data_IF_027483533435
#
_entry.id   IF_027483533435
#
_cell.length_a   1.000
_cell.length_b   1.000
_cell.length_c   1.000
_cell.angle_alpha   90.00
_cell.angle_beta   90.00
_cell.angle_gamma   90.00
#
_symmetry.space_group_name_H-M   'P 1'
#
loop_
_entity.id
_entity.type
_entity.pdbx_description
1 polymer ?
#
# COMPACT_ATOMS: atom_id res chain seq x y z
N UNK A 1 31.19 -15.41 -6.69
CA UNK A 1 31.48 -14.20 -5.83
C UNK A 1 30.28 -13.37 -6.56
N UNK A 2 28.73 -13.61 -5.78
CA UNK A 2 27.75 -12.62 -5.89
C UNK A 2 27.30 -12.13 -4.35
N UNK A 3 27.52 -10.80 -4.31
CA UNK A 3 27.74 -10.18 -2.79
C UNK A 3 25.74 -9.98 -2.68
N UNK A 4 25.01 -11.15 -2.29
CA UNK A 4 23.59 -10.15 -2.07
C UNK A 4 23.77 -9.45 -0.75
N UNK A 5 23.43 -8.61 -1.58
CA UNK A 5 23.27 -6.90 -0.12
C UNK A 5 21.78 -7.63 0.18
N UNK A 6 21.60 -8.27 1.28
CA UNK A 6 20.33 -7.87 1.48
C UNK A 6 20.10 -6.55 3.03
N UNK A 7 19.82 -5.66 2.05
CA UNK A 7 19.10 -4.28 2.65
C UNK A 7 17.95 -4.91 3.55
N UNK A 8 18.02 -5.67 4.96
CA UNK A 8 17.13 -5.42 5.68
C UNK A 8 16.39 -4.04 5.76
N UNK A 9 15.40 -3.56 5.13
CA UNK A 9 14.54 -2.36 5.72
C UNK A 9 14.28 -3.09 7.36
N UNK A 10 14.79 -2.16 8.11
CA UNK A 10 14.22 -2.53 9.10
C UNK A 10 12.88 -1.38 9.33
N UNK A 11 11.65 -2.15 8.94
CA UNK A 11 10.58 -1.28 9.27
C UNK A 11 9.98 -1.19 10.41
N UNK A 12 10.65 0.11 10.86
CA UNK A 12 10.19 0.69 12.59
C UNK A 12 9.08 0.60 12.37
N UNK A 13 8.15 -0.25 12.96
CA UNK A 13 6.18 0.40 12.99
C UNK A 13 6.45 1.28 13.91
N UNK A 14 6.71 3.02 12.97
CA UNK A 14 6.50 3.96 13.96
C UNK A 14 5.09 4.41 14.54
N UNK A 15 4.10 3.57 15.54
CA UNK A 15 3.45 3.74 16.21
C UNK A 15 3.19 5.29 16.48
N UNK A 16 2.57 6.02 16.39
CA UNK A 16 2.14 7.67 17.51
C UNK A 16 2.20 7.33 18.52
N UNK A 17 2.57 8.56 19.14
CA UNK A 17 2.63 8.48 20.21
C UNK A 17 1.14 9.16 20.99
N UNK A 18 0.21 8.99 22.12
CA UNK A 18 -0.42 10.03 22.33
C UNK A 18 0.44 10.69 22.74
N UNK A 19 0.63 12.24 23.08
CA UNK A 19 1.05 13.64 23.36
C UNK A 19 0.30 14.42 24.52
N UNK A 20 0.92 14.51 26.01
CA UNK A 20 0.37 15.79 26.51
C UNK A 20 0.60 16.67 26.45
N UNK A 21 -0.06 17.60 25.64
CA UNK A 21 0.80 19.46 25.53
C UNK A 21 0.39 19.77 27.31
N UNK A 22 -0.82 19.79 27.96
CA UNK A 22 -1.20 20.18 29.36
C UNK A 22 -0.96 19.13 29.83
N UNK A 23 -1.13 18.97 31.56
CA UNK A 23 0.19 20.21 31.87
C UNK A 23 1.15 19.98 31.47
N UNK A 24 2.16 21.43 32.39
CA UNK A 24 3.89 20.64 31.58
C UNK A 24 4.79 19.60 32.14
N UNK A 25 4.59 19.26 33.53
CA UNK A 25 4.95 18.29 33.66
C UNK A 25 4.88 17.04 32.89
N UNK A 26 3.53 16.81 32.39
CA UNK A 26 3.43 15.61 31.58
C UNK A 26 4.03 16.11 29.98
N UNK A 27 4.46 16.51 29.81
CA UNK A 27 4.96 16.60 28.04
C UNK A 27 5.71 15.79 27.69
N UNK A 28 6.47 15.52 28.66
CA UNK A 28 7.19 14.15 28.45
C UNK A 28 6.87 12.53 28.38
N UNK A 29 5.71 12.28 29.01
CA UNK A 29 5.21 11.14 29.17
C UNK A 29 4.46 10.27 27.54
N UNK A 30 5.45 9.47 27.25
CA UNK A 30 5.02 8.48 26.02
C UNK A 30 3.92 7.32 26.18
N UNK A 31 2.82 8.04 26.23
CA UNK A 31 1.46 7.49 25.76
C UNK A 31 1.30 6.37 24.68
N UNK A 32 1.68 5.34 24.56
CA UNK A 32 1.05 4.07 23.85
C UNK A 32 -0.54 3.53 23.84
N UNK A 33 -0.98 3.67 22.24
CA UNK A 33 -2.08 3.85 22.08
C UNK A 33 -2.46 2.31 21.06
N UNK A 34 -3.30 2.01 21.30
CA UNK A 34 -4.30 1.66 19.71
C UNK A 34 -5.23 2.02 19.71
N UNK A 35 -5.46 1.82 18.09
CA UNK A 35 -6.25 2.48 17.72
C UNK A 35 -8.12 1.02 17.35
N UNK A 36 -9.37 1.58 17.79
CA UNK A 36 -9.92 0.74 17.50
C UNK A 36 -10.80 0.22 15.98
N UNK A 37 -11.20 -1.12 15.74
CA UNK A 37 -11.63 -1.75 14.23
C UNK A 37 -12.97 -1.17 13.59
N UNK A 38 -13.31 -0.04 14.29
CA UNK A 38 -14.24 0.63 13.81
C UNK A 38 -14.34 2.19 14.29
N UNK A 39 -14.99 2.94 14.22
CA UNK A 39 -15.58 4.40 13.91
C UNK A 39 -14.65 5.23 12.76
N UNK A 40 -14.60 6.00 12.44
CA UNK A 40 -13.91 6.39 11.62
C UNK A 40 -13.03 7.12 11.89
N UNK A 41 -11.59 6.72 11.49
CA UNK A 41 -10.65 7.44 11.86
C UNK A 41 -9.87 8.57 10.78
N UNK A 42 -9.69 9.49 11.02
CA UNK A 42 -9.12 10.67 10.45
C UNK A 42 -7.74 10.48 10.19
N UNK A 43 -7.34 9.88 9.37
CA UNK A 43 -5.97 9.26 9.19
C UNK A 43 -5.43 10.47 8.49
N UNK A 44 -4.29 10.71 8.65
CA UNK A 44 -3.34 11.75 8.47
C UNK A 44 -3.76 13.35 9.17
N UNK A 45 -4.74 13.46 9.50
CA UNK A 45 -5.19 14.74 10.53
C UNK A 45 -4.80 14.37 12.32
N UNK A 46 -4.85 15.29 13.14
CA UNK A 46 -4.79 15.59 14.51
C UNK A 46 -5.91 16.01 15.48
N UNK A 47 -6.27 15.30 16.12
CA UNK A 47 -7.15 15.75 17.49
C UNK A 47 -6.54 16.43 18.31
N UNK A 48 -7.25 17.41 18.92
CA UNK A 48 -6.27 18.18 19.91
C UNK A 48 -7.75 18.29 21.30
N UNK A 49 -7.76 17.98 22.26
CA UNK A 49 -8.27 17.90 23.03
C UNK A 49 -8.39 18.24 24.64
N UNK A 50 -9.46 18.80 25.51
CA UNK A 50 -9.40 18.50 26.80
C UNK A 50 -9.95 17.22 27.39
N UNK A 51 -9.59 16.66 28.68
CA UNK A 51 -9.69 15.09 28.63
C UNK A 51 -10.74 15.40 29.80
N UNK A 52 -11.74 14.81 29.96
CA UNK A 52 -13.18 14.39 30.56
C UNK A 52 -13.10 13.25 31.25
N UNK A 53 -13.54 12.83 32.29
CA UNK A 53 -14.07 11.39 32.97
C UNK A 53 -15.34 11.28 32.60
N UNK A 54 -15.57 10.08 32.09
CA UNK A 54 -17.08 9.20 32.02
C UNK A 54 -17.63 9.27 33.55
N UNK A 55 -18.77 10.03 33.54
CA UNK A 55 -19.81 9.70 33.98
C UNK A 55 -21.15 9.21 33.95
N UNK A 56 -21.41 7.50 33.89
CA UNK A 56 -20.97 6.72 34.54
C UNK A 56 -19.66 6.01 34.14
N UNK A 57 -18.46 6.03 34.67
CA UNK A 57 -17.33 5.57 34.66
C UNK A 57 -17.46 4.48 33.43
N UNK A 58 -18.35 3.86 33.07
CA UNK A 58 -18.59 2.53 32.02
C UNK A 58 -18.46 2.76 30.69
N UNK A 59 -19.52 4.03 30.90
CA UNK A 59 -20.29 4.70 29.61
C UNK A 59 -21.29 3.75 29.24
N UNK A 60 -21.73 2.86 29.51
CA UNK A 60 -22.48 1.81 29.22
C UNK A 60 -24.33 2.52 28.91
N UNK A 61 -23.91 3.44 29.96
CA UNK A 61 -25.87 4.32 30.09
C UNK A 61 -25.26 5.74 29.44
N UNK A 62 -26.76 6.81 29.19
CA UNK A 62 -26.36 7.79 28.77
C UNK A 62 -25.16 8.69 29.79
N UNK A 63 -24.16 9.33 29.10
CA UNK A 63 -23.11 10.26 29.81
C UNK A 63 -23.57 11.48 29.70
N UNK A 64 -23.10 12.11 31.38
CA UNK A 64 -23.09 13.40 31.41
C UNK A 64 -22.12 13.98 30.68
N UNK A 65 -21.91 15.17 29.73
CA UNK A 65 -21.19 15.52 29.18
C UNK A 65 -20.68 17.01 29.69
N UNK A 66 -19.03 17.21 30.38
CA UNK A 66 -18.55 18.40 30.55
C UNK A 66 -18.65 18.94 29.38
N UNK A 67 -19.07 21.09 29.70
CA UNK A 67 -19.04 21.63 28.41
C UNK A 67 -17.47 22.21 28.69
N UNK A 68 -17.06 21.97 27.38
CA UNK A 68 -15.81 22.66 26.45
C UNK A 68 -14.20 20.99 26.85
N UNK A 69 -14.55 19.97 27.11
CA UNK A 69 -13.97 18.54 26.86
C UNK A 69 -14.81 18.00 25.55
N UNK A 70 -13.33 17.96 24.97
CA UNK A 70 -13.34 17.15 23.38
C UNK A 70 -13.32 15.55 23.94
N UNK A 71 -12.37 15.05 24.75
CA UNK A 71 -11.96 13.68 24.74
C UNK A 71 -12.63 13.47 26.03
N UNK A 72 -12.89 12.06 25.85
CA UNK A 72 -13.77 11.37 27.37
C UNK A 72 -12.77 10.25 27.32
N UNK A 73 -12.52 10.08 29.09
CA UNK A 73 -11.64 8.66 29.04
C UNK A 73 -12.93 8.10 29.91
N UNK A 74 -12.79 6.46 29.34
CA UNK A 74 -14.23 5.44 29.93
C UNK A 74 -13.18 4.59 29.89
N UNK A 75 -14.02 3.39 31.22
CA UNK A 75 -13.37 2.44 31.80
C UNK A 75 -13.79 1.17 31.21
N UNK A 76 -12.60 0.60 30.55
CA UNK A 76 -13.23 -1.05 30.42
C UNK A 76 -14.08 -2.06 31.01
N UNK A 77 -15.14 -2.66 30.66
CA UNK A 77 -15.86 -3.57 31.39
C UNK A 77 -17.45 -3.29 31.45
N UNK A 78 -18.59 -4.36 31.57
CA UNK A 78 -19.87 -4.36 31.58
C UNK A 78 -20.54 -4.22 30.27
N UNK A 79 -20.25 -3.47 29.24
CA UNK A 79 -20.62 -2.96 27.68
C UNK A 79 -19.85 -3.32 26.75
N UNK A 80 -19.97 -3.29 25.32
CA UNK A 80 -19.21 -3.38 24.32
C UNK A 80 -18.34 -1.99 24.08
N UNK A 81 -17.57 -2.41 23.38
CA UNK A 81 -16.61 -0.67 23.14
C UNK A 81 -17.32 0.00 22.45
N UNK A 82 -18.12 -0.62 21.13
CA UNK A 82 -18.82 0.42 20.73
C UNK A 82 -20.26 0.88 21.19
N UNK A 83 -20.75 0.34 21.73
CA UNK A 83 -21.42 0.81 23.11
C UNK A 83 -20.84 2.16 23.37
N UNK A 84 -19.97 1.96 24.41
CA UNK A 84 -18.99 3.03 25.19
C UNK A 84 -18.57 4.20 24.46
N UNK A 85 -18.52 3.96 22.89
CA UNK A 85 -17.87 5.01 22.14
C UNK A 85 -19.30 5.76 21.93
N UNK A 86 -19.88 5.08 21.30
CA UNK A 86 -21.73 5.85 20.87
C UNK A 86 -21.91 6.67 21.72
N UNK A 87 -22.11 6.04 23.19
CA UNK A 87 -22.80 7.03 24.09
C UNK A 87 -21.55 7.64 24.62
N UNK A 88 -20.18 8.43 24.12
CA UNK A 88 -19.38 9.36 23.92
C UNK A 88 -19.56 10.09 22.81
N UNK A 89 -20.09 9.47 21.43
CA UNK A 89 -20.40 10.35 20.40
C UNK A 89 -21.66 11.11 20.51
N UNK A 90 -22.81 10.59 21.34
CA UNK A 90 -23.94 10.74 21.62
C UNK A 90 -23.64 12.16 22.93
N UNK A 91 -22.72 12.12 23.65
CA UNK A 91 -22.65 13.22 24.46
C UNK A 91 -21.83 14.51 24.02
N UNK A 92 -20.92 14.00 22.34
CA UNK A 92 -20.95 15.30 22.16
C UNK A 92 -19.20 15.23 22.02
N UNK A 93 -18.75 14.38 22.53
CA UNK A 93 -17.16 14.10 22.54
C UNK A 93 -16.57 13.51 20.70
N UNK A 94 -15.36 14.29 20.94
CA UNK A 94 -15.07 14.10 19.37
C UNK A 94 -13.77 12.48 19.27
N UNK A 95 -13.34 12.07 20.45
CA UNK A 95 -12.32 10.64 20.73
C UNK A 95 -13.21 10.64 22.23
N UNK A 96 -12.77 8.59 22.15
CA UNK A 96 -13.12 8.14 23.34
C UNK A 96 -11.60 7.00 23.66
N UNK A 97 -11.33 7.85 25.09
CA UNK A 97 -10.03 7.09 25.12
C UNK A 97 -10.63 5.80 26.17
N UNK A 98 -10.19 4.64 25.64
CA UNK A 98 -10.74 3.51 26.37
C UNK A 98 -9.30 2.64 27.37
N UNK A 99 -9.61 2.76 28.55
CA UNK A 99 -8.57 1.99 29.37
C UNK A 99 -9.17 0.51 30.16
N UNK A 100 -7.52 0.31 30.52
CA UNK A 100 -7.95 -1.40 31.09
C UNK A 100 -7.93 -1.17 32.89
N UNK A 101 -8.07 -1.92 33.80
CA UNK A 101 -7.94 -2.16 34.96
C UNK A 101 -6.57 -3.25 34.87
N UNK A 102 -6.12 -3.68 34.00
CA UNK A 102 -4.89 -4.63 34.19
C UNK A 102 -3.56 -3.84 33.84
N UNK A 103 -2.51 -4.11 33.93
CA UNK A 103 -1.46 -3.63 33.96
C UNK A 103 -0.53 -4.38 32.75
N UNK A 104 -0.88 -5.16 31.73
CA UNK A 104 -0.49 -5.82 30.65
C UNK A 104 -0.06 -4.58 29.59
N UNK A 105 0.76 -4.89 29.26
CA UNK A 105 1.13 -3.68 28.34
C UNK A 105 0.68 -4.07 27.04
N UNK A 106 0.10 -3.08 26.31
CA UNK A 106 -0.46 -2.92 24.93
C UNK A 106 0.35 -3.70 24.13
N UNK A 107 -0.23 -5.29 23.89
CA UNK A 107 0.78 -5.76 22.27
C UNK A 107 0.86 -4.90 21.07
N UNK A 108 1.12 -5.38 20.21
CA UNK A 108 1.14 -4.12 19.04
C UNK A 108 0.13 -4.52 17.88
N UNK A 109 -0.33 -5.81 18.57
CA UNK A 109 -1.49 -6.29 17.66
C UNK A 109 -2.80 -6.30 18.09
N UNK A 110 -3.01 -5.97 19.46
CA UNK A 110 -4.53 -5.30 20.29
C UNK A 110 -5.21 -4.44 19.81
N UNK A 111 -6.26 -4.24 19.15
CA UNK A 111 -7.62 -3.91 18.54
C UNK A 111 -8.76 -4.03 19.63
N UNK A 112 -9.24 -2.48 19.49
CA UNK A 112 -10.92 -2.79 20.38
C UNK A 112 -11.68 -3.15 18.92
N UNK A 113 -12.22 -4.21 19.27
CA UNK A 113 -12.82 -5.43 18.29
C UNK A 113 -14.41 -4.21 18.12
N UNK A 114 -15.10 -4.56 16.49
CA UNK A 114 -16.29 -4.57 16.77
C UNK A 114 -17.41 -5.12 16.97
N UNK A 115 -18.56 -5.20 17.50
CA UNK A 115 -19.78 -5.82 18.01
C UNK A 115 -20.58 -6.33 16.80
N UNK A 116 -20.24 -5.53 15.64
CA UNK A 116 -21.16 -5.72 14.60
C UNK A 116 -22.07 -4.11 14.25
N UNK A 117 -21.64 -3.31 15.15
CA UNK A 117 -22.07 -2.10 15.02
C UNK A 117 -21.74 -0.96 14.98
N UNK A 118 -20.13 -1.02 14.86
CA UNK A 118 -19.00 0.15 14.85
C UNK A 118 -19.36 0.78 13.52
N UNK A 119 -20.07 0.42 12.90
CA UNK A 119 -20.40 1.23 11.70
C UNK A 119 -21.66 2.36 11.59
N UNK A 120 -22.17 2.58 13.03
CA UNK A 120 -23.11 3.80 13.86
C UNK A 120 -22.07 4.65 14.16
N UNK A 121 -21.20 4.62 14.85
CA UNK A 121 -20.04 5.43 15.58
C UNK A 121 -19.11 6.16 14.14
N UNK A 122 -18.92 7.30 14.44
CA UNK A 122 -18.13 8.43 13.24
C UNK A 122 -16.97 8.87 14.04
N UNK A 123 -17.44 8.96 15.48
CA UNK A 123 -15.74 9.24 16.09
C UNK A 123 -14.76 8.58 16.48
N UNK A 124 -13.33 8.44 16.61
CA UNK A 124 -12.70 7.40 16.40
C UNK A 124 -12.03 7.17 18.01
N UNK A 125 -11.88 5.85 18.09
CA UNK A 125 -11.23 5.42 19.74
C UNK A 125 -10.38 4.63 19.76
N UNK A 126 -9.09 4.99 21.17
CA UNK A 126 -7.83 4.74 21.26
C UNK A 126 -8.34 3.57 22.51
N UNK A 127 -7.51 3.09 22.91
CA UNK A 127 -7.27 1.74 24.13
C UNK A 127 -6.21 2.62 24.41
N UNK A 128 -5.75 2.78 25.82
CA UNK A 128 -4.22 3.33 26.63
C UNK A 128 -3.68 2.18 27.78
N UNK A 129 -3.01 2.20 27.82
CA UNK A 129 -2.44 1.33 29.13
C UNK A 129 -3.03 1.27 30.94
N UNK A 130 -3.32 0.70 31.44
CA UNK A 130 -3.78 1.06 32.92
C UNK A 130 -3.29 1.98 33.51
N UNK A 131 -1.54 1.85 33.33
CA UNK A 131 -0.51 2.83 33.62
C UNK A 131 -1.14 4.24 33.37
N UNK A 132 -1.23 4.92 31.97
CA UNK A 132 -1.35 5.75 31.38
C UNK A 132 -2.70 5.83 32.21
N UNK A 133 -3.69 5.24 31.93
CA UNK A 133 -4.88 5.81 31.88
C UNK A 133 -5.35 6.21 33.24
N UNK A 134 -5.03 5.52 34.38
CA UNK A 134 -5.14 5.93 35.88
C UNK A 134 -3.97 7.25 36.19
N UNK A 135 -3.06 7.50 35.58
CA UNK A 135 -2.28 8.41 35.75
C UNK A 135 -3.22 9.82 35.17
N UNK A 136 -3.85 9.60 34.01
CA UNK A 136 -4.36 10.90 33.11
C UNK A 136 -5.57 10.78 33.89
N UNK A 137 -5.99 9.98 34.53
CA UNK A 137 -7.78 9.61 35.38
C UNK A 137 -7.33 10.42 36.91
N UNK A 138 -6.19 10.35 37.60
CA UNK A 138 -5.89 11.04 38.85
C UNK A 138 -5.79 12.84 38.62
N UNK A 139 -5.00 13.03 37.54
CA UNK A 139 -5.00 14.38 37.42
C UNK A 139 -6.16 14.91 36.78
N UNK A 140 -6.99 14.52 36.03
CA UNK A 140 -7.86 14.99 35.70
C UNK A 140 -8.83 14.96 36.84
N UNK A 141 -9.51 14.19 37.93
CA UNK A 141 -10.25 14.44 38.66
C UNK A 141 -9.50 15.96 39.63
N UNK A 142 -8.71 16.29 39.44
CA UNK A 142 -7.93 17.62 40.56
C UNK A 142 -7.68 19.28 39.93
N UNK A 143 -7.86 18.56 37.80
CA UNK A 143 -7.96 19.82 37.18
C UNK A 143 -8.77 19.27 36.16
N UNK A 144 -10.29 20.24 36.80
CA UNK A 144 -11.62 19.95 36.08
C UNK A 144 -11.51 20.81 34.77
N UNK A 145 -11.78 19.99 33.95
CA UNK A 145 -12.08 21.07 32.37
C UNK A 145 -12.74 22.41 32.49
N UNK A 146 -13.51 22.37 33.43
CA UNK A 146 -14.29 23.47 33.90
C UNK A 146 -13.37 24.44 34.64
N UNK A 147 -12.23 24.56 34.99
CA UNK A 147 -11.34 25.45 35.93
C UNK A 147 -10.98 26.34 35.01
N UNK A 148 -10.95 27.32 35.35
CA UNK A 148 -10.93 28.71 35.05
C UNK A 148 -8.67 28.20 34.90
N UNK A 149 -8.41 27.60 35.47
CA UNK A 149 -6.57 27.20 35.39
C UNK A 149 -5.92 26.66 34.14
N UNK A 150 -4.88 26.16 33.96
CA UNK A 150 -4.37 25.84 32.45
C UNK A 150 -3.00 24.31 32.72
N UNK A 151 -3.94 24.07 34.17
CA UNK A 151 -3.06 22.49 34.23
C UNK A 151 -4.54 21.55 33.97
N UNK A 152 -5.38 21.68 33.16
CA UNK A 152 -6.10 20.85 32.73
C UNK A 152 -5.84 19.57 31.63
N UNK A 153 -5.94 19.13 31.32
CA UNK A 153 -5.05 17.94 30.59
C UNK A 153 -5.14 17.86 28.93
N UNK A 154 -4.80 18.59 28.32
CA UNK A 154 -4.95 18.68 27.13
C UNK A 154 -4.22 17.60 26.34
N UNK A 155 -4.22 16.45 25.18
CA UNK A 155 -3.93 15.72 24.75
C UNK A 155 -3.93 16.01 23.10
N UNK A 156 -3.35 15.55 22.55
CA UNK A 156 -2.85 15.50 21.08
C UNK A 156 -2.33 14.20 20.80
N UNK A 157 -3.67 13.78 20.05
CA UNK A 157 -3.48 12.91 18.83
C UNK A 157 -3.18 13.02 17.35
N UNK A 158 -2.25 12.11 17.11
CA UNK A 158 -2.17 11.81 15.40
C UNK A 158 -2.04 10.93 14.74
N UNK A 159 -3.15 10.67 13.65
CA UNK A 159 -3.22 9.33 12.74
C UNK A 159 -2.50 9.33 11.85
N UNK A 160 -0.85 8.87 12.30
CA UNK A 160 0.39 8.39 11.29
C UNK A 160 -0.67 7.44 10.33
N UNK A 161 0.05 8.16 8.83
CA UNK A 161 -0.15 7.70 7.67
C UNK A 161 1.29 7.15 7.10
N UNK A 162 1.57 5.76 7.06
CA UNK A 162 3.31 6.03 5.69
C UNK A 162 3.26 6.72 4.12
N UNK A 163 3.56 7.88 4.51
CA UNK A 163 3.44 8.62 2.96
C UNK A 163 4.16 8.27 1.77
N UNK A 164 3.66 8.14 0.23
CA UNK A 164 4.85 7.14 -0.42
C UNK A 164 4.40 7.75 -1.74
N UNK A 165 5.13 8.20 -3.01
CA UNK A 165 4.69 8.12 -4.00
C UNK A 165 4.45 7.19 -4.79
N UNK A 166 4.94 5.82 -4.69
CA UNK A 166 4.39 4.74 -4.88
C UNK A 166 3.40 3.95 -4.05
N UNK A 167 2.47 4.24 -3.92
CA UNK A 167 1.38 3.14 -2.73
C UNK A 167 1.30 2.00 -3.17
N UNK A 168 1.37 0.99 -1.93
CA UNK A 168 1.08 0.10 -2.29
C UNK A 168 -0.18 -0.59 -1.41
N UNK A 169 -1.27 -1.20 -2.11
CA UNK A 169 -2.20 -1.21 -1.68
C UNK A 169 -2.52 -3.06 -1.30
N UNK A 170 -2.36 -3.44 -0.73
CA UNK A 170 -2.89 -4.84 -0.17
C UNK A 170 -4.60 -5.00 0.05
N UNK A 171 -5.29 -5.67 -0.71
CA UNK A 171 -6.84 -6.68 0.16
C UNK A 171 -6.51 -7.89 0.38
N UNK A 172 -6.59 -8.18 1.34
CA UNK A 172 -7.12 -9.29 1.84
C UNK A 172 -8.42 -9.57 1.98
N UNK A 173 -8.67 -10.58 1.28
CA UNK A 173 -9.88 -11.09 0.71
C UNK A 173 -10.24 -12.57 1.12
N UNK A 174 -11.63 -12.94 1.47
CA UNK A 174 -11.93 -14.31 1.90
C UNK A 174 -13.24 -14.63 0.67
N UNK A 175 -13.46 -15.29 -0.65
CA UNK A 175 -13.86 -15.42 -1.59
C UNK A 175 -15.58 -16.35 -0.83
N UNK A 176 -15.60 -16.52 0.62
CA UNK A 176 -16.12 -17.37 1.36
C UNK A 176 -17.50 -16.77 2.42
N UNK A 177 -16.44 -15.38 2.00
CA UNK A 177 -16.83 -13.61 3.40
C UNK A 177 -17.81 -12.93 2.05
N UNK A 178 -19.02 -12.51 2.94
CA UNK A 178 -19.45 -11.64 2.18
C UNK A 178 -19.27 -10.38 2.32
N UNK A 179 -18.45 -10.01 3.62
CA UNK A 179 -17.86 -8.84 3.79
C UNK A 179 -16.58 -8.37 2.96
N UNK A 180 -15.92 -9.37 2.36
CA UNK A 180 -15.11 -9.28 1.16
C UNK A 180 -16.05 -8.80 0.15
N UNK A 181 -16.69 -9.09 -0.56
CA UNK A 181 -17.36 -8.91 -1.49
C UNK A 181 -17.71 -7.27 -1.19
N UNK A 182 -18.43 -6.97 -0.33
CA UNK A 182 -19.42 -5.77 -0.30
C UNK A 182 -18.26 -4.68 -0.28
N UNK A 183 -16.73 -4.48 0.54
CA UNK A 183 -16.03 -3.73 0.67
C UNK A 183 -15.73 -3.59 -1.04
N UNK A 184 -15.10 -4.97 -1.82
CA UNK A 184 -14.63 -4.59 -2.73
C UNK A 184 -15.68 -3.82 -3.99
N UNK A 185 -17.02 -3.88 -3.62
CA UNK A 185 -18.24 -3.58 -4.25
C UNK A 185 -18.05 -1.79 -3.86
N UNK A 186 -18.07 -1.53 -2.83
CA UNK A 186 -18.01 -0.28 -2.27
C UNK A 186 -17.18 0.89 -2.65
N UNK A 187 -15.82 0.08 -3.08
CA UNK A 187 -14.48 0.66 -2.95
C UNK A 187 -14.39 0.76 -4.57
N UNK A 188 -14.85 0.18 -5.41
CA UNK A 188 -15.19 0.53 -6.97
C UNK A 188 -14.78 1.35 -7.89
N UNK A 189 -15.80 2.50 -7.07
CA UNK A 189 -16.42 3.62 -7.65
C UNK A 189 -14.89 4.34 -7.24
N UNK A 190 -14.22 4.56 -6.04
CA UNK A 190 -13.21 5.07 -5.91
C UNK A 190 -11.70 4.44 -6.46
N UNK A 191 -11.40 2.94 -6.72
CA UNK A 191 -10.59 2.65 -7.39
C UNK A 191 -10.61 3.30 -9.54
N UNK A 192 -11.85 3.65 -9.30
CA UNK A 192 -11.64 4.08 -10.77
C UNK A 192 -11.50 5.61 -11.03
N UNK A 193 -12.03 6.13 -9.90
CA UNK A 193 -11.25 7.67 -9.41
C UNK A 193 -9.49 7.60 -9.42
N UNK A 194 -9.12 6.72 -8.89
CA UNK A 194 -7.21 6.55 -8.85
C UNK A 194 -6.73 5.65 -9.99
N UNK A 195 -7.33 4.98 -10.83
CA UNK A 195 -7.12 4.47 -11.91
C UNK A 195 -5.62 4.48 -12.33
N UNK A 196 -5.57 6.09 -12.44
CA UNK A 196 -4.64 6.56 -13.57
C UNK A 196 -3.38 6.94 -12.50
N UNK A 197 -3.68 7.20 -11.41
CA UNK A 197 -2.41 7.16 -9.85
C UNK A 197 -1.49 6.21 -9.86
N UNK A 198 0.03 6.25 -9.40
CA UNK A 198 0.19 5.38 -9.19
C UNK A 198 0.48 4.56 -7.93
N UNK A 199 -0.45 3.50 -7.94
CA UNK A 199 -1.05 2.75 -7.19
C UNK A 199 -0.60 1.08 -7.26
N UNK A 200 -0.12 0.17 -6.65
CA UNK A 200 -0.26 -1.02 -7.12
C UNK A 200 -1.06 -1.77 -5.87
N UNK A 201 -1.91 -2.28 -6.66
CA UNK A 201 -2.91 -3.00 -5.79
C UNK A 201 -2.60 -4.29 -5.72
N UNK A 202 -2.47 -5.22 -4.82
CA UNK A 202 -2.47 -6.40 -4.56
C UNK A 202 -3.67 -7.27 -3.99
N UNK A 203 -3.77 -8.69 -4.54
CA UNK A 203 -5.39 -9.28 -4.03
C UNK A 203 -3.97 -10.60 -3.03
N UNK A 204 -4.73 -10.80 -1.43
CA UNK A 204 -4.00 -12.05 -0.81
C UNK A 204 -5.35 -12.47 -0.59
N UNK A 205 -5.92 -13.86 -0.81
CA UNK A 205 -6.85 -14.67 -0.66
C UNK A 205 -6.45 -15.35 0.32
N UNK A 206 -7.81 -15.60 1.23
CA UNK A 206 -7.45 -16.97 2.68
C UNK A 206 -7.28 -18.31 1.77
N UNK A 207 -5.94 -18.29 1.98
CA UNK A 207 -5.38 -19.81 1.54
C UNK A 207 -4.39 -20.48 2.31
N UNK A 208 -4.45 -21.85 2.85
CA UNK A 208 -3.51 -22.49 3.92
C UNK A 208 -2.59 -23.45 3.17
N UNK A 209 -1.83 -23.54 4.10
CA UNK A 209 -0.79 -24.42 3.38
C UNK A 209 -0.28 -25.50 4.38
N UNK A 210 -0.51 -27.17 4.12
CA UNK A 210 -0.30 -28.03 4.81
C UNK A 210 1.19 -28.82 4.25
N UNK A 211 2.65 -28.46 4.71
CA UNK A 211 3.17 -29.61 4.30
C UNK A 211 3.58 -30.46 4.91
N UNK A 212 3.97 -31.72 3.79
CA UNK A 212 4.32 -32.92 4.35
C UNK A 212 5.25 -33.04 5.31
N UNK A 213 5.17 -32.05 6.30
CA UNK A 213 6.32 -32.52 7.48
C UNK A 213 5.58 -32.51 8.78
N UNK A 214 4.41 -32.70 9.12
CA UNK A 214 3.38 -33.03 9.90
C UNK A 214 3.50 -34.70 9.86
N UNK A 215 4.20 -35.27 10.68
CA UNK A 215 3.71 -37.27 10.60
C UNK A 215 2.34 -36.87 10.86
N UNK A 216 1.37 -37.98 9.82
CA UNK A 216 -0.10 -38.02 9.59
C UNK A 216 -0.73 -37.08 8.16
N UNK A 217 0.20 -36.51 7.41
CA UNK A 217 -0.57 -35.77 6.82
C UNK A 217 -0.14 -36.96 5.03
N UNK A 218 -0.27 -37.65 5.41
CA UNK A 218 -0.40 -38.71 4.15
C UNK A 218 -1.22 -38.78 3.22
N UNK A 219 -2.42 -38.66 3.30
CA UNK A 219 -3.64 -38.74 2.85
C UNK A 219 -4.16 -37.51 1.89
N UNK A 220 -4.70 -37.52 0.47
CA UNK A 220 -5.51 -36.29 0.02
C UNK A 220 -5.95 -35.90 0.72
N UNK A 221 -6.48 -34.44 0.71
CA UNK A 221 -7.67 -33.73 1.28
C UNK A 221 -8.49 -33.68 0.53
N UNK A 222 -9.98 -33.75 -0.02
CA UNK A 222 -10.42 -33.16 -0.84
C UNK A 222 -10.25 -31.42 -0.70
N UNK A 223 -9.97 -30.80 0.82
CA UNK A 223 -9.95 -29.49 0.31
C UNK A 223 -8.49 -28.88 -0.13
N UNK A 224 -8.24 -29.76 -0.79
CA UNK A 224 -6.79 -29.12 -1.04
C UNK A 224 -6.26 -29.56 -2.34
N UNK A 225 -5.42 -28.89 -3.24
CA UNK A 225 -4.74 -29.36 -4.60
C UNK A 225 -3.13 -29.30 -4.04
N UNK A 226 -2.42 -29.93 -4.93
CA UNK A 226 -0.68 -30.08 -4.94
C UNK A 226 -0.46 -31.10 -3.67
N UNK A 227 -0.76 -32.19 -3.54
CA UNK A 227 -0.10 -33.10 -2.26
C UNK A 227 -0.89 -31.99 -0.66
N UNK A 228 -2.08 -31.71 -0.45
CA UNK A 228 -2.15 -30.51 0.35
C UNK A 228 -1.32 -29.17 0.87
N UNK A 229 -0.77 -29.26 -0.36
CA UNK A 229 0.20 -27.57 0.16
C UNK A 229 -0.63 -26.14 -0.08
N UNK A 230 -1.47 -26.35 -1.23
CA UNK A 230 -2.73 -25.40 -1.19
C UNK A 230 -4.12 -26.04 -0.33
N UNK A 231 -4.59 -25.07 0.67
CA UNK A 231 -5.70 -25.38 0.89
C UNK A 231 -6.95 -24.73 1.00
N UNK A 232 -7.93 -24.75 1.30
CA UNK A 232 -8.92 -23.43 1.60
C UNK A 232 -9.89 -24.40 3.27
N UNK A 233 -10.12 -23.67 3.71
CA UNK A 233 -11.44 -24.11 4.71
C UNK A 233 -12.52 -24.42 3.30
N UNK A 234 -13.08 -25.88 4.30
CA UNK A 234 -14.63 -26.25 2.86
C UNK A 234 -15.80 -25.38 3.39
N UNK A 235 -16.37 -25.01 1.84
CA UNK A 235 -17.21 -24.24 1.63
C UNK A 235 -18.57 -24.56 2.43
N UNK A 236 -19.22 -25.45 2.14
CA UNK A 236 -20.23 -26.20 2.79
C UNK A 236 -20.60 -27.41 3.53
N UNK A 237 -19.14 -27.95 4.38
CA UNK A 237 -19.09 -29.07 5.47
C UNK A 237 -19.38 -30.13 4.33
N UNK A 238 -20.38 -30.79 5.44
CA UNK A 238 -20.26 -32.57 4.20
C UNK A 238 -21.08 -32.27 3.33
N UNK A 239 -21.29 -31.28 2.48
CA UNK A 239 -21.97 -31.15 1.07
C UNK A 239 -20.71 -31.41 -0.01
N UNK A 240 -21.40 -31.21 -1.40
CA UNK A 240 -20.77 -31.00 -2.60
C UNK A 240 -19.58 -30.33 -2.58
N UNK A 241 -19.10 -29.38 -1.83
CA UNK A 241 -18.39 -28.64 -2.42
C UNK A 241 -17.18 -28.37 -1.45
N UNK A 242 -15.83 -28.46 -2.05
CA UNK A 242 -14.71 -28.62 -1.34
C UNK A 242 -13.75 -27.16 -1.30
N UNK A 243 -13.10 -27.30 -0.30
CA UNK A 243 -11.85 -26.21 -0.33
C UNK A 243 -11.26 -26.25 -1.73
N UNK A 244 -11.19 -27.67 -2.28
CA UNK A 244 -10.37 -27.28 -3.64
C UNK A 244 -10.96 -26.53 -4.79
N UNK A 245 -12.38 -26.36 -4.75
CA UNK A 245 -13.27 -25.61 -5.86
C UNK A 245 -12.74 -24.22 -5.15
N UNK A 246 -12.73 -23.89 -4.16
CA UNK A 246 -12.19 -22.21 -3.64
C UNK A 246 -10.65 -21.83 -3.86
N UNK A 247 -10.03 -22.93 -3.86
CA UNK A 247 -8.54 -22.69 -3.87
C UNK A 247 -8.62 -22.34 -5.76
N UNK A 248 -9.01 -23.09 -6.54
CA UNK A 248 -8.90 -23.24 -8.16
C UNK A 248 -9.84 -21.52 -8.56
N UNK A 249 -10.96 -21.69 -7.41
CA UNK A 249 -11.36 -20.39 -7.71
C UNK A 249 -10.65 -18.87 -7.49
N UNK A 250 -10.18 -18.53 -6.11
CA UNK A 250 -8.83 -17.73 -6.07
C UNK A 250 -7.62 -17.89 -7.27
N UNK A 251 -7.16 -18.99 -7.55
CA UNK A 251 -6.48 -19.05 -8.48
C UNK A 251 -6.92 -18.43 -9.95
N UNK A 252 -7.92 -18.58 -10.64
CA UNK A 252 -8.88 -17.92 -11.36
C UNK A 252 -8.99 -16.35 -11.49
N UNK A 253 -9.21 -15.88 -10.11
CA UNK A 253 -9.47 -14.55 -9.43
C UNK A 253 -7.96 -13.76 -10.12
N UNK A 254 -7.09 -14.69 -9.68
CA UNK A 254 -5.62 -14.02 -9.43
C UNK A 254 -5.58 -13.90 -10.80
N UNK A 255 -5.78 -14.86 -11.81
CA UNK A 255 -5.22 -14.41 -13.11
C UNK A 255 -6.54 -13.43 -14.35
N UNK A 256 -7.48 -13.18 -13.16
CA UNK A 256 -8.75 -12.22 -13.82
C UNK A 256 -7.97 -10.32 -13.58
N UNK A 257 -7.41 -11.00 -12.20
CA UNK A 257 -7.04 -9.25 -11.52
C UNK A 257 -5.25 -9.01 -12.55
N UNK A 258 -4.82 -9.87 -12.75
CA UNK A 258 -3.51 -9.82 -13.23
C UNK A 258 -3.59 -9.12 -14.57
N UNK A 259 -4.64 -9.79 -15.50
CA UNK A 259 -4.58 -9.56 -17.05
C UNK A 259 -5.44 -8.73 -17.45
N UNK A 260 -6.57 -8.44 -16.46
CA UNK A 260 -8.08 -8.10 -16.46
C UNK A 260 -8.26 -7.20 -15.31
N UNK A 261 -7.68 -6.21 -14.90
CA UNK A 261 -7.73 -5.35 -13.51
C UNK A 261 -9.23 -5.07 -13.04
N UNK A 262 -9.33 -4.02 -14.54
CA UNK A 262 -10.60 -3.26 -14.19
C UNK A 262 -12.05 -4.01 -14.43
N UNK A 263 -11.74 -5.12 -15.29
CA UNK A 263 -13.04 -6.08 -15.57
C UNK A 263 -13.07 -6.77 -13.48
N UNK A 264 -12.00 -7.08 -12.98
CA UNK A 264 -12.13 -7.97 -12.09
C UNK A 264 -13.10 -7.40 -11.14
N UNK A 265 -13.60 -6.16 -10.87
CA UNK A 265 -14.31 -5.47 -9.35
C UNK A 265 -15.64 -5.97 -9.99
N UNK A 266 -15.99 -5.90 -11.43
CA UNK A 266 -17.33 -6.42 -11.81
C UNK A 266 -17.50 -8.27 -11.76
N UNK A 267 -16.36 -8.78 -11.79
CA UNK A 267 -16.59 -10.28 -12.13
C UNK A 267 -16.88 -10.57 -10.53
N UNK A 268 -16.10 -9.77 -9.73
CA UNK A 268 -16.35 -9.69 -7.67
C UNK A 268 -17.95 -9.69 -7.71
N UNK A 269 -18.51 -8.32 -8.30
CA UNK A 269 -19.75 -8.00 -7.77
C UNK A 269 -20.79 -9.46 -8.13
N UNK A 270 -20.65 -10.01 -9.96
CA UNK A 270 -21.30 -11.11 -10.72
C UNK A 270 -20.90 -12.14 -10.03
N UNK A 271 -19.63 -12.26 -9.57
CA UNK A 271 -19.46 -13.73 -9.05
C UNK A 271 -20.31 -14.09 -7.66
N UNK A 272 -20.38 -12.85 -6.55
CA UNK A 272 -21.26 -12.79 -5.24
C UNK A 272 -22.66 -12.95 -5.51
N UNK A 273 -23.26 -12.67 -6.15
CA UNK A 273 -24.93 -12.97 -6.86
C UNK A 273 -25.10 -14.42 -7.71
N UNK A 274 -24.30 -14.50 -8.85
CA UNK A 274 -24.61 -15.53 -8.85
C UNK A 274 -23.57 -16.82 -9.00
N UNK A 275 -22.66 -16.96 -8.12
CA UNK A 275 -22.05 -18.01 -8.46
C UNK A 275 -22.24 -18.73 -6.71
N UNK A 276 -23.48 -18.84 -6.46
CA UNK A 276 -23.58 -19.37 -4.97
C UNK A 276 -23.36 -21.16 -4.60
N UNK A 277 -22.92 -21.36 -5.51
CA UNK A 277 -22.57 -23.06 -5.19
C UNK A 277 -21.17 -23.13 -5.58
N UNK A 278 -20.35 -23.78 -4.51
CA UNK A 278 -18.59 -24.02 -4.20
C UNK A 278 -18.54 -24.86 -5.77
N UNK A 279 -19.21 -26.03 -5.69
CA UNK A 279 -19.24 -27.29 -6.86
C UNK A 279 -19.28 -26.64 -8.03
N UNK A 280 -19.71 -25.56 -8.23
CA UNK A 280 -20.22 -25.17 -9.61
C UNK A 280 -19.64 -24.00 -9.62
N UNK A 281 -18.36 -23.76 -9.30
CA UNK A 281 -18.34 -22.02 -9.46
C UNK A 281 -16.85 -22.21 -10.52
N UNK A 282 -16.70 -23.37 -11.21
CA UNK A 282 -15.78 -23.13 -12.43
C UNK A 282 -16.88 -23.05 -13.41
N UNK A 283 -17.74 -23.49 -13.87
CA UNK A 283 -18.90 -23.25 -14.96
C UNK A 283 -19.33 -22.12 -14.77
N UNK A 284 -19.53 -21.48 -13.25
CA UNK A 284 -20.59 -20.29 -13.14
C UNK A 284 -19.52 -19.05 -13.47
N UNK A 285 -18.29 -19.11 -13.17
CA UNK A 285 -17.14 -18.31 -13.23
C UNK A 285 -16.94 -17.66 -14.61
N UNK A 286 -16.76 -18.80 -15.56
CA UNK A 286 -16.84 -19.02 -17.21
C UNK A 286 -17.91 -18.10 -17.25
N UNK A 287 -19.55 -18.39 -16.88
CA UNK A 287 -20.60 -17.97 -17.57
C UNK A 287 -20.43 -16.05 -16.95
N UNK A 288 -19.77 -15.99 -15.90
CA UNK A 288 -19.93 -14.28 -15.37
C UNK A 288 -18.74 -13.84 -16.22
N UNK A 289 -17.16 -14.57 -16.84
CA UNK A 289 -16.57 -14.45 -18.17
C UNK A 289 -16.85 -13.68 -18.74
N UNK A 290 -17.99 -14.93 -19.51
CA UNK A 290 -18.64 -14.28 -20.76
C UNK A 290 -19.64 -13.28 -20.23
N UNK A 291 -20.68 -12.87 -19.86
CA UNK A 291 -21.05 -11.70 -20.05
C UNK A 291 -19.83 -10.13 -19.56
N UNK A 292 -19.16 -10.68 -18.93
CA UNK A 292 -18.33 -9.37 -18.83
C UNK A 292 -16.73 -9.70 -19.92
N UNK A 293 -17.42 -9.90 -20.91
CA UNK A 293 -16.15 -10.40 -22.15
C UNK A 293 -15.12 -10.50 -21.94
N UNK A 294 -14.41 -11.00 -20.60
CA UNK A 294 -13.64 -11.75 -20.23
C UNK A 294 -12.96 -12.80 -21.20
N UNK A 295 -11.72 -12.33 -21.66
CA UNK A 295 -11.11 -13.58 -22.63
C UNK A 295 -10.77 -14.97 -21.62
N UNK A 296 -11.14 -15.61 -21.52
CA UNK A 296 -11.17 -17.07 -21.40
C UNK A 296 -10.26 -17.61 -21.70
N UNK A 297 -9.88 -18.00 -22.94
CA UNK A 297 -8.55 -18.36 -22.64
C UNK A 297 -7.34 -18.00 -22.45
N UNK A 298 -7.33 -16.82 -22.23
CA UNK A 298 -6.11 -15.95 -21.32
C UNK A 298 -6.02 -16.53 -20.35
N UNK A 299 -7.31 -16.15 -19.47
CA UNK A 299 -7.49 -16.97 -17.80
C UNK A 299 -7.41 -18.29 -17.74
N UNK A 300 -7.88 -19.51 -18.69
CA UNK A 300 -7.38 -20.89 -18.57
C UNK A 300 -5.78 -20.58 -19.26
N UNK A 301 -5.18 -19.84 -19.69
CA UNK A 301 -3.59 -19.72 -20.37
C UNK A 301 -2.79 -19.71 -18.82
N UNK A 302 -3.51 -18.43 -18.42
CA UNK A 302 -2.75 -18.22 -17.23
C UNK A 302 -3.13 -19.29 -15.96
N UNK A 303 -3.89 -19.74 -15.75
CA UNK A 303 -4.16 -20.94 -15.11
C UNK A 303 -3.36 -22.05 -15.01
N UNK A 304 -3.18 -22.71 -16.50
CA UNK A 304 -2.42 -23.84 -16.56
C UNK A 304 -0.94 -23.41 -16.20
N UNK A 305 -0.35 -22.54 -16.96
CA UNK A 305 0.77 -22.19 -17.00
C UNK A 305 1.48 -21.97 -14.92
N UNK A 306 0.50 -21.41 -14.53
CA UNK A 306 0.95 -21.35 -13.17
C UNK A 306 1.53 -22.60 -12.70
N UNK A 307 1.01 -24.36 -13.01
CA UNK A 307 1.28 -25.20 -12.18
C UNK A 307 2.41 -25.81 -12.76
N UNK A 308 3.38 -26.21 -12.04
CA UNK A 308 4.98 -26.41 -12.14
C UNK A 308 5.60 -27.98 -11.95
N UNK A 309 6.14 -28.80 -12.18
CA UNK A 309 6.30 -29.66 -11.68
C UNK A 309 7.91 -29.54 -10.77
N UNK A 310 7.82 -30.23 -9.38
CA UNK A 310 8.60 -29.70 -8.09
C UNK A 310 9.98 -29.92 -8.62
N UNK A 311 9.84 -30.60 -9.63
CA UNK A 311 11.50 -31.73 -10.04
C UNK A 311 12.29 -31.08 -11.17
N UNK A 312 11.30 -30.78 -12.20
CA UNK A 312 11.58 -30.43 -13.49
C UNK A 312 11.85 -28.60 -13.97
N UNK A 313 10.93 -28.28 -12.99
CA UNK A 313 10.13 -26.78 -12.85
C UNK A 313 9.72 -26.26 -14.14
N UNK A 314 9.10 -27.28 -14.95
CA UNK A 314 7.92 -27.28 -16.18
C UNK A 314 6.53 -27.36 -16.19
N UNK A 315 6.23 -26.45 -16.76
CA UNK A 315 4.92 -26.43 -16.84
C UNK A 315 4.08 -27.91 -17.09
N UNK A 316 3.36 -28.55 -15.82
CA UNK A 316 2.65 -29.40 -15.53
C UNK A 316 1.39 -29.75 -15.49
N UNK A 317 0.19 -30.56 -15.71
CA UNK A 317 -1.16 -31.43 -15.39
C UNK A 317 -1.16 -31.92 -14.21
N UNK A 318 0.28 -32.76 -13.91
CA UNK A 318 0.23 -33.30 -12.98
C UNK A 318 0.39 -33.00 -11.64
N UNK A 319 -0.98 -32.64 -10.75
CA UNK A 319 -1.34 -31.73 -9.35
C UNK A 319 -0.84 -32.32 -8.46
N UNK A 320 -0.41 -34.07 -8.47
CA UNK A 320 0.21 -34.95 -7.67
C UNK A 320 1.91 -34.64 -7.93
N UNK A 321 2.45 -34.06 -8.59
CA UNK A 321 3.76 -33.64 -8.47
C UNK A 321 4.13 -32.19 -8.71
N UNK A 322 3.36 -31.47 -8.71
CA UNK A 322 2.87 -30.03 -8.84
C UNK A 322 3.15 -29.31 -7.48
N UNK A 323 4.21 -27.53 -7.65
CA UNK A 323 3.54 -26.41 -6.90
C UNK A 323 2.72 -25.63 -7.94
N UNK A 324 2.19 -24.07 -7.74
CA UNK A 324 1.54 -23.18 -8.08
C UNK A 324 2.36 -22.74 -7.38
N UNK A 325 2.99 -21.38 -8.55
CA UNK A 325 4.19 -20.21 -7.97
C UNK A 325 2.91 -19.49 -7.65
N UNK A 326 2.31 -19.19 -8.28
CA UNK A 326 1.32 -17.61 -7.81
C UNK A 326 0.47 -18.40 -6.49
N UNK A 327 0.00 -19.37 -5.83
CA UNK A 327 -0.14 -19.79 -4.90
C UNK A 327 1.00 -19.45 -3.91
N UNK A 328 1.89 -20.13 -3.82
CA UNK A 328 3.18 -19.42 -3.33
C UNK A 328 3.35 -18.73 -3.18
N UNK A 329 3.26 -17.42 -3.97
CA UNK A 329 3.62 -16.11 -3.57
C UNK A 329 2.37 -15.42 -2.56
N UNK A 330 1.27 -16.03 -3.41
CA UNK A 330 0.01 -15.45 -1.75
C UNK A 330 0.17 -16.12 -0.38
N UNK A 331 0.49 -17.32 -0.38
CA UNK A 331 1.06 -17.68 0.95
C UNK A 331 2.08 -16.92 1.61
N UNK A 332 3.07 -16.75 0.63
CA UNK A 332 4.53 -15.44 1.10
C UNK A 332 3.95 -14.25 1.33
N UNK A 333 3.37 -13.63 0.79
CA UNK A 333 2.53 -12.12 1.07
C UNK A 333 1.70 -12.18 2.04
N UNK A 334 0.36 -13.08 2.10
CA UNK A 334 -0.07 -13.55 3.35
C UNK A 334 0.87 -13.29 4.86
N UNK A 335 1.99 -14.10 4.61
CA UNK A 335 2.56 -13.79 6.14
C UNK A 335 3.44 -12.74 6.10
N UNK A 336 4.11 -12.09 5.23
CA UNK A 336 4.90 -10.93 5.03
C UNK A 336 4.27 -9.87 5.56
N UNK A 337 2.51 -9.63 5.20
CA UNK A 337 2.03 -8.46 5.13
C UNK A 337 1.54 -8.57 6.67
N UNK A 338 1.55 -9.64 7.52
CA UNK A 338 0.95 -9.88 9.11
C UNK A 338 -0.50 -9.92 8.95
N UNK A 339 -0.93 -10.10 7.39
CA UNK A 339 -2.73 -10.40 7.97
C UNK A 339 -3.15 -11.65 8.85
N UNK A 340 -3.79 -10.85 9.93
CA UNK A 340 -4.35 -11.54 10.65
C UNK A 340 -6.00 -12.03 10.76
N UNK A 341 -6.78 -11.05 9.80
CA UNK A 341 -8.01 -11.35 9.31
C UNK A 341 -8.22 -11.31 8.26
N UNK A 342 -9.62 -11.61 7.69
CA UNK A 342 -10.30 -11.65 6.72
C UNK A 342 -11.86 -10.63 6.57
N UNK A 343 -12.23 -9.89 6.36
CA UNK A 343 -11.44 -8.69 5.24
C UNK A 343 -10.27 -8.00 5.72
N UNK A 344 -9.15 -7.62 5.06
CA UNK A 344 -8.27 -6.54 5.14
C UNK A 344 -7.63 -6.10 3.99
N UNK A 345 -7.38 -4.19 4.54
CA UNK A 345 -6.59 -3.37 3.87
C UNK A 345 -5.19 -3.50 4.32
N UNK A 346 -4.23 -3.08 3.84
CA UNK A 346 -3.13 -2.54 4.12
C UNK A 346 -2.87 -1.99 3.33
N UNK A 347 -2.10 -0.40 3.85
CA UNK A 347 -1.59 1.25 2.74
C UNK A 347 -0.22 1.09 2.86
N UNK A 348 0.72 0.97 2.12
CA UNK A 348 2.38 1.45 2.31
C UNK A 348 2.10 -0.02 4.28
N UNK A 349 2.11 -1.28 3.47
CA UNK A 349 2.52 -1.95 4.90
C UNK A 349 1.95 -1.53 6.16
N UNK A 350 0.62 -0.78 6.33
CA UNK A 350 -0.39 -0.66 7.80
C UNK A 350 -1.43 -1.04 7.00
N UNK A 351 -1.92 -1.80 8.53
CA UNK A 351 -2.63 -2.43 8.30
C UNK A 351 -4.20 -1.14 8.49
N UNK A 352 -5.13 -1.04 7.94
CA UNK A 352 -5.95 -0.58 7.97
C UNK A 352 -7.02 0.25 9.06
N UNK A 353 -7.23 0.58 9.77
CA UNK A 353 -8.26 0.57 11.04
C UNK A 353 -9.18 1.64 11.11
N UNK A 354 -10.03 1.31 11.96
CA UNK A 354 -11.83 1.80 11.98
C UNK A 354 -12.66 1.16 10.81
N UNK A 355 -13.95 1.67 11.11
CA UNK A 355 -14.89 1.41 9.88
C UNK A 355 -14.66 0.95 8.89
N UNK A 356 -14.61 -0.20 8.56
CA UNK A 356 -14.14 -1.15 7.48
C UNK A 356 -15.49 -0.33 6.21
N UNK A 357 -14.82 0.23 5.14
CA UNK A 357 -15.82 0.90 4.35
C UNK A 357 -15.19 1.28 2.70
N UNK A 358 -15.59 1.57 1.55
CA UNK A 358 -14.99 2.11 0.84
C UNK A 358 -14.58 3.37 0.57
N UNK A 359 -15.71 4.01 1.41
CA UNK A 359 -14.83 6.02 1.86
C UNK A 359 -13.67 6.16 2.52
N UNK A 360 -13.64 5.18 3.54
CA UNK A 360 -12.55 4.96 4.94
C UNK A 360 -11.14 4.75 4.00
N UNK A 361 -11.31 3.89 3.14
CA UNK A 361 -10.18 3.17 2.10
C UNK A 361 -9.57 3.83 1.25
N UNK A 362 -10.63 4.61 0.79
CA UNK A 362 -10.34 5.78 -0.15
C UNK A 362 -9.64 7.11 0.55
N UNK A 363 -10.35 7.31 1.68
CA UNK A 363 -9.70 8.29 2.42
C UNK A 363 -8.21 7.78 3.25
N UNK A 364 -7.72 6.87 3.77
CA UNK A 364 -6.49 6.54 3.78
C UNK A 364 -5.76 6.38 2.48
N UNK A 365 -5.82 5.62 1.30
CA UNK A 365 -5.22 6.19 0.43
C UNK A 365 -5.20 7.36 0.27
N UNK A 366 -5.68 8.26 0.25
CA UNK A 366 -5.72 9.81 -0.33
C UNK A 366 -4.66 10.59 0.84
N UNK A 367 -4.82 10.00 1.90
CA UNK A 367 -3.81 10.75 2.45
C UNK A 367 -2.53 9.97 2.64
N UNK A 368 -2.26 8.85 2.18
CA UNK A 368 -0.84 8.03 2.19
C UNK A 368 -0.22 8.83 1.19
N UNK A 369 -0.98 9.33 -0.59
CA UNK A 369 0.25 10.16 -0.36
C UNK A 369 1.18 10.96 -0.50
N UNK A 370 2.47 10.87 -1.05
CA UNK A 370 3.15 11.53 -0.89
C UNK A 370 2.84 13.29 -1.40
N UNK A 371 2.08 13.54 -2.71
CA UNK A 371 1.51 14.36 -3.46
C UNK A 371 0.78 13.71 -4.02
N UNK A 372 -0.41 14.35 -3.10
CA UNK A 372 -1.66 14.34 -3.26
C UNK A 372 -2.53 14.83 -4.62
N UNK A 373 -3.06 13.63 -4.81
CA UNK A 373 -4.00 14.03 -6.65
C UNK A 373 -5.23 14.65 -6.59
N UNK A 374 -5.69 15.70 -7.44
CA UNK A 374 -6.50 16.18 -7.18
C UNK A 374 -7.87 15.38 -7.05
N UNK A 375 -7.99 14.10 -7.27
CA UNK A 375 -9.42 13.59 -6.89
C UNK A 375 -9.56 13.15 -5.47
N UNK A 376 -8.69 13.23 -4.80
CA UNK A 376 -8.50 13.52 -3.06
C UNK A 376 -8.60 14.44 -2.19
N UNK A 377 -9.10 15.78 -3.47
CA UNK A 377 -9.55 17.18 -2.50
C UNK A 377 -10.08 17.44 -1.34
N UNK A 378 -11.21 16.48 -1.81
CA UNK A 378 -12.26 16.04 -0.41
C UNK A 378 -11.89 15.50 0.45
N UNK A 379 -11.05 14.57 0.45
CA UNK A 379 -10.26 13.83 1.21
C UNK A 379 -8.91 14.40 2.08
N UNK A 380 -8.21 15.78 1.99
CA UNK A 380 -7.27 16.19 2.39
C UNK A 380 -7.71 17.17 2.90
N UNK A 381 -7.37 17.89 4.34
CA UNK A 381 -7.46 19.20 4.95
C UNK A 381 -6.72 20.21 4.48
N UNK A 382 -7.10 21.42 4.06
CA UNK A 382 -6.00 22.41 3.69
C UNK A 382 -5.38 21.63 1.63
N UNK A 383 -5.88 20.77 1.46
CA UNK A 383 -5.66 20.61 0.08
C UNK A 383 -5.22 21.53 -0.89
N UNK A 384 -3.45 21.76 -1.25
CA UNK A 384 -3.36 22.62 -2.29
C UNK A 384 -3.20 21.82 -3.82
N UNK A 385 -3.43 22.53 -4.37
CA UNK A 385 -3.26 21.56 -6.01
C UNK A 385 -1.55 21.30 -6.22
N UNK A 386 -0.99 20.05 -6.72
CA UNK A 386 0.33 20.12 -7.11
C UNK A 386 0.67 21.76 -8.01
N UNK A 387 1.61 22.30 -7.19
CA UNK A 387 1.99 23.74 -8.62
C UNK A 387 3.00 23.03 -8.87
N UNK A 388 2.55 22.96 -10.25
CA UNK A 388 3.78 22.97 -11.74
C UNK A 388 4.72 24.29 -11.67
N UNK A 389 5.97 23.93 -10.95
CA UNK A 389 6.47 24.96 -10.85
C UNK A 389 7.26 25.56 -12.49
N UNK A 390 6.57 26.07 -13.36
CA UNK A 390 6.87 26.70 -14.76
C UNK A 390 8.26 27.12 -14.56
N UNK A 391 9.16 27.87 -13.60
CA UNK A 391 10.25 27.95 -13.25
C UNK A 391 11.37 27.35 -13.55
N UNK A 392 10.62 25.92 -13.30
CA UNK A 392 11.97 24.76 -13.05
C UNK A 392 12.25 24.69 -14.93
N UNK A 393 10.79 24.58 -15.37
CA UNK A 393 10.86 24.16 -17.29
C UNK A 393 11.92 25.52 -17.82
N UNK A 394 11.33 26.36 -17.17
CA UNK A 394 12.16 27.50 -18.06
C UNK A 394 13.69 27.80 -17.44
N UNK A 395 14.40 26.80 -15.99
CA UNK A 395 15.70 26.94 -15.87
C UNK A 395 16.33 25.48 -17.18
N UNK A 396 15.44 24.65 -16.81
CA UNK A 396 16.33 23.61 -18.09
C UNK A 396 16.42 24.02 -19.40
N UNK A 397 15.19 24.58 -19.56
CA UNK A 397 15.53 25.50 -21.00
C UNK A 397 16.83 26.19 -21.28
N UNK A 398 16.86 26.97 -20.32
CA UNK A 398 17.94 28.03 -20.13
C UNK A 398 19.58 27.15 -20.14
N UNK A 399 19.01 26.57 -19.52
CA UNK A 399 20.63 25.85 -19.53
C UNK A 399 20.65 24.43 -20.64
N UNK A 400 19.64 24.62 -21.48
CA UNK A 400 19.86 23.30 -22.64
C UNK A 400 20.48 24.23 -23.45
N UNK A 401 19.83 25.57 -23.81
CA UNK A 401 20.20 26.55 -24.43
C UNK A 401 21.21 26.82 -24.30
N UNK A 402 22.28 27.00 -23.26
CA UNK A 402 23.29 27.12 -22.88
C UNK A 402 24.25 26.22 -23.14
N UNK A 403 24.36 25.03 -22.99
CA UNK A 403 24.87 23.64 -23.33
C UNK A 403 24.75 24.11 -25.31
N UNK A 404 23.97 24.05 -25.79
CA UNK A 404 23.93 24.38 -27.17
C UNK A 404 24.83 25.17 -27.65
N UNK A 405 24.35 26.38 -27.08
CA UNK A 405 25.80 27.40 -27.37
C UNK A 405 27.26 27.89 -26.95
N UNK A 406 27.15 26.73 -26.22
CA UNK A 406 28.97 26.48 -26.10
C UNK A 406 29.29 25.42 -26.82
N UNK A 407 28.74 24.26 -27.45
CA UNK A 407 28.93 23.48 -28.46
C UNK A 407 28.90 24.20 -29.67
N UNK A 408 28.45 25.07 -30.13
CA UNK A 408 28.45 25.90 -31.11
C UNK A 408 29.57 26.62 -31.31
N UNK A 409 30.01 27.39 -30.52
CA UNK A 409 31.07 28.47 -30.10
C UNK A 409 32.43 27.41 -30.23
N UNK A 410 32.35 26.40 -29.48
CA UNK A 410 33.77 25.34 -29.10
C UNK A 410 33.90 24.89 -30.74
N UNK A 411 32.68 24.49 -31.51
CA UNK A 411 32.50 24.20 -32.65
C UNK A 411 33.27 25.39 -33.82
N UNK A 412 32.84 26.39 -34.08
CA UNK A 412 33.19 27.50 -34.35
C UNK A 412 34.82 27.95 -34.26
N UNK A 413 35.34 27.87 -32.69
CA UNK A 413 36.71 28.06 -32.47
C UNK A 413 37.47 26.90 -33.00
N UNK A 414 36.85 25.23 -32.80
CA UNK A 414 37.68 24.68 -32.88
C UNK A 414 37.97 24.60 -35.16
N UNK A 415 37.07 24.86 -35.94
CA UNK A 415 36.81 24.91 -37.30
C UNK A 415 38.05 26.78 -37.69
N UNK A 416 37.92 27.42 -36.94
CA UNK A 416 38.97 28.41 -36.90
C UNK A 416 40.65 27.85 -37.22
N UNK A 417 40.66 26.98 -35.78
CA UNK A 417 41.90 26.66 -35.45
C UNK A 417 42.12 25.92 -36.20
N UNK A 418 41.55 24.84 -36.89
CA UNK A 418 41.95 23.71 -38.35
C UNK A 418 42.22 24.60 -39.32
N UNK A 419 40.94 25.72 -39.76
CA UNK A 419 41.51 26.61 -40.87
C UNK A 419 42.62 27.61 -40.60
N UNK A 420 43.12 27.43 -39.64
CA UNK A 420 44.73 28.45 -39.40
C UNK A 420 45.31 27.11 -39.62
N UNK A 421 45.96 25.88 -39.02
CA UNK A 421 46.25 24.67 -38.79
C UNK A 421 46.43 24.46 -40.59
N UNK A 422 45.52 23.91 -41.30
CA UNK A 422 46.12 23.96 -42.22
C UNK A 422 46.28 24.89 -43.94
N UNK A 423 46.47 25.58 -43.58
CA UNK A 423 47.49 27.12 -44.27
C UNK A 423 48.60 27.06 -43.77
N UNK A 424 49.08 26.66 -42.38
CA UNK A 424 50.37 26.69 -42.01
C UNK A 424 51.27 25.37 -42.54
N UNK A 425 50.34 23.92 -42.53
CA UNK A 425 50.82 22.60 -43.46
C UNK A 425 51.01 22.30 -44.44
N UNK A 426 50.19 23.46 -45.04
CA UNK A 426 50.27 23.43 -46.78
C UNK A 426 50.84 23.98 -47.60
N UNK A 427 51.31 24.97 -47.46
CA UNK A 427 52.23 25.83 -47.96
C UNK A 427 53.46 25.53 -48.30
N UNK A 428 54.30 25.07 -46.85
CA UNK A 428 55.72 24.35 -47.37
C UNK A 428 55.84 22.67 -48.08
N UNK A 429 54.69 22.36 -47.61
CA UNK A 429 54.43 20.90 -48.71
C UNK A 429 54.13 21.18 -49.90
N UNK A 430 53.31 22.27 -50.50
CA UNK A 430 53.15 22.42 -51.74
C UNK A 430 54.21 23.23 -52.45
N UNK A 431 55.18 24.44 -51.89
CA UNK A 431 56.74 24.32 -52.37
C UNK A 431 57.65 23.28 -52.47
N UNK A 432 57.65 22.53 -51.58
CA UNK A 432 58.41 21.28 -51.45
C UNK A 432 57.71 20.19 -53.26
N UNK A 433 56.65 20.01 -53.17
CA UNK A 433 55.89 18.97 -54.28
C UNK A 433 56.61 19.67 -55.42
N UNK A 434 56.33 21.30 -55.94
CA UNK A 434 56.60 21.86 -56.82
C UNK A 434 58.03 21.61 -57.02
N UNK A 435 58.97 22.18 -56.29
CA UNK A 435 60.45 21.80 -56.10
C UNK A 435 60.51 20.64 -56.43
N UNK A 436 60.14 19.72 -56.13
CA UNK A 436 60.50 17.83 -56.79
C UNK A 436 59.75 17.99 -58.57
N UNK A 437 58.97 18.63 -58.39
CA UNK A 437 58.22 18.62 -60.35
C UNK A 437 59.15 19.12 -60.83
N UNK A 438 60.00 20.26 -60.42
CA UNK A 438 60.58 21.09 -61.10
C UNK A 438 62.13 20.25 -61.51
N UNK A 439 62.65 19.62 -60.29
CA UNK A 439 63.97 18.75 -60.54
C UNK A 439 63.86 17.44 -61.49
N UNK A 440 62.42 17.11 -61.33
CA UNK A 440 61.83 15.76 -61.91
C UNK A 440 62.11 15.88 -63.49
N UNK A 441 61.39 17.58 -64.16
CA UNK A 441 61.55 18.01 -65.15
C UNK A 441 62.98 17.99 -65.67
N UNK A 442 63.95 19.28 -64.99
CA UNK A 442 65.42 19.35 -65.05
C UNK A 442 65.88 17.95 -65.56
N UNK A 443 65.74 17.03 -64.70
CA UNK A 443 66.77 15.96 -64.67
C UNK A 443 65.95 15.41 -66.35
N UNK A 444 65.23 15.16 -67.02
CA UNK A 444 64.40 14.52 -67.53
C UNK A 444 65.16 15.12 -68.84
N UNK A 445 64.93 16.48 -69.12
CA UNK A 445 66.32 17.08 -70.40
C UNK A 445 67.40 16.66 -70.34
N UNK A 446 68.29 16.27 -69.17
CA UNK A 446 69.73 16.25 -69.03
C UNK A 446 70.06 14.72 -69.29
N UNK A 447 68.79 14.13 -69.75
CA UNK A 447 68.89 12.69 -69.62
C UNK A 447 68.89 12.44 -71.66
N UNK A 448 67.82 13.44 -72.11
CA UNK A 448 68.19 13.17 -73.45
C UNK A 448 69.09 13.81 -74.10
N UNK A 449 69.71 14.62 -73.33
CA UNK A 449 71.16 14.90 -74.05
C UNK A 449 72.26 13.85 -73.95
N UNK A 450 72.10 13.00 -72.65
CA UNK A 450 73.22 11.72 -72.83
C UNK A 450 73.75 10.46 -73.19
N UNK A 451 72.23 10.42 -74.05
CA UNK A 451 71.11 8.95 -74.65
C UNK A 451 71.86 9.32 -76.77
N UNK A 452 72.43 10.13 -76.44
CA UNK A 452 72.99 9.91 -78.01
C UNK A 452 74.92 10.00 -78.38
N UNK A 453 75.11 9.26 -78.48
CA UNK A 453 76.42 9.36 -78.83
C UNK A 453 76.97 7.63 -79.13
#
# INVERSE_FOLDING_TARGET
MYNILLLVSIIAVIQSKLKVIRPSNLINEKIDYSIANFGIIPFGHRLMGAVDLAYPPNGCDELTPTYGAQFIMIERGDCTFVTKVRNAERAGYQLAIIGNYNDDPIKSDFAMADDGHGYQVSIPSIFITNKHFTLIRERAKVNRVEDSNDEKIMLLLKFDVVKSDNLSVIFGLNIQDRESFRIIDEYEPYYTQLKDQNINYTLVYSIMSFNNEVDGVQQPNSDCICQNKYCAFDPDGAAIGTGRDVVYEVLRQLCIFELHQQKWFAYMNQFNFKCTKSQAYSVCSQQVMDILEIPKNEIQQCFDTSFLDVQTNQQTRNESNAYNYRLDHQLYIYKAAGINGFPSVHVNSLAYRGQFSGSGIFGEICNSFQTTPSQCSSQVEGYTPPVIDDSIALYILVITASVVFFLLVGFFIFRKVIERDSKVVTQPQVNEMVSQYIKFYEGKDKQKESGSI
#
